data_IF_089953033166
#
_entry.id   IF_089953033166
#
_cell.length_a   1.000
_cell.length_b   1.000
_cell.length_c   1.000
_cell.angle_alpha   90.00
_cell.angle_beta   90.00
_cell.angle_gamma   90.00
#
_symmetry.space_group_name_H-M   'P 1'
#
loop_
_entity.id
_entity.type
_entity.pdbx_description
1 polymer ?
#
# COMPACT_ATOMS: atom_id res chain seq x y z
N UNK A 1 2.11 -15.77 1.75
CA UNK A 1 0.87 -15.75 2.98
C UNK A 1 0.70 -14.79 3.42
N UNK A 2 2.46 -13.73 3.83
CA UNK A 2 2.05 -12.86 4.73
C UNK A 2 0.61 -11.63 4.56
N UNK A 3 1.11 -11.17 3.76
CA UNK A 3 -0.44 -10.16 2.93
C UNK A 3 -1.82 -10.65 3.64
N UNK A 4 -2.15 -12.12 2.61
CA UNK A 4 -3.51 -12.48 2.95
C UNK A 4 -3.53 -12.93 4.61
N UNK A 5 -2.41 -13.11 5.21
CA UNK A 5 -3.22 -13.23 6.41
C UNK A 5 -2.71 -12.21 7.53
N UNK A 6 -2.41 -11.28 7.34
CA UNK A 6 -2.39 -9.96 7.73
C UNK A 6 -3.76 -9.26 7.49
N UNK A 7 -4.15 -9.34 6.14
CA UNK A 7 -5.85 -8.40 5.74
C UNK A 7 -7.38 -9.41 6.71
N UNK A 8 -6.55 -10.75 7.20
CA UNK A 8 -7.66 -11.13 8.02
C UNK A 8 -7.65 -10.68 9.40
N UNK A 9 -6.12 -10.39 10.18
CA UNK A 9 -6.09 -10.05 11.33
C UNK A 9 -6.24 -8.35 11.58
N UNK A 10 -6.05 -7.82 10.45
CA UNK A 10 -6.24 -6.03 10.51
C UNK A 10 -7.63 -5.87 10.16
N UNK A 11 -8.73 -6.73 9.69
CA UNK A 11 -9.94 -6.39 9.61
C UNK A 11 -10.13 -5.83 10.86
N UNK A 12 -10.31 -6.93 12.15
CA UNK A 12 -10.60 -6.36 13.37
C UNK A 12 -10.10 -4.89 13.63
N UNK A 13 -8.70 -4.74 13.24
CA UNK A 13 -8.05 -3.71 13.81
C UNK A 13 -8.81 -2.63 12.82
N UNK A 14 -8.87 -2.52 12.17
CA UNK A 14 -9.78 -1.64 11.73
C UNK A 14 -11.17 -0.99 11.67
N UNK A 15 -12.01 -2.35 12.19
CA UNK A 15 -12.92 -1.94 12.79
C UNK A 15 -13.13 -0.70 14.31
N UNK A 16 -11.91 -0.79 14.98
CA UNK A 16 -11.69 -0.81 16.26
C UNK A 16 -10.91 1.17 15.76
N UNK A 17 -9.79 0.95 14.97
CA UNK A 17 -9.10 2.55 14.83
C UNK A 17 -9.62 2.99 13.92
N UNK A 18 -10.14 2.73 12.67
CA UNK A 18 -10.69 3.57 11.41
C UNK A 18 -10.13 2.93 9.94
N UNK A 19 -10.70 2.98 9.27
CA UNK A 19 -9.93 3.02 7.84
C UNK A 19 -9.34 4.22 7.49
N UNK A 20 -9.41 5.24 7.49
CA UNK A 20 -8.50 6.36 6.92
C UNK A 20 -7.58 6.60 7.60
N UNK A 21 -7.19 6.11 9.00
CA UNK A 21 -5.92 5.96 9.80
C UNK A 21 -4.91 4.89 9.74
N UNK A 22 -5.82 4.10 9.26
CA UNK A 22 -4.69 3.03 9.07
C UNK A 22 -4.40 2.68 7.80
N UNK A 23 -5.15 3.48 6.49
CA UNK A 23 -4.57 3.74 5.26
C UNK A 23 -3.71 5.14 5.37
N UNK A 24 -3.50 5.70 5.86
CA UNK A 24 -2.20 6.67 6.12
C UNK A 24 -1.59 6.23 7.35
N UNK A 25 -1.19 4.99 7.79
CA UNK A 25 0.02 4.81 8.55
C UNK A 25 0.70 3.90 7.19
N UNK A 26 -0.48 3.17 6.76
CA UNK A 26 0.23 2.10 5.89
C UNK A 26 0.69 2.87 4.35
N UNK A 27 0.22 3.74 4.18
CA UNK A 27 0.72 4.81 2.95
C UNK A 27 2.22 5.54 3.28
N UNK A 28 2.44 5.94 4.51
CA UNK A 28 4.17 6.24 5.29
C UNK A 28 4.41 5.52 5.44
N UNK A 29 4.26 4.25 5.91
CA UNK A 29 4.92 2.95 5.95
C UNK A 29 5.53 2.11 4.65
N UNK A 30 4.54 2.27 3.69
CA UNK A 30 5.34 1.84 2.19
C UNK A 30 6.36 3.04 1.59
N UNK A 31 5.93 3.93 1.72
CA UNK A 31 7.38 5.59 1.45
C UNK A 31 8.42 5.58 2.37
N UNK A 32 8.28 5.18 3.44
CA UNK A 32 9.51 4.97 4.04
C UNK A 32 10.41 3.44 4.09
N UNK A 33 9.55 2.62 3.68
CA UNK A 33 10.67 0.91 3.11
C UNK A 33 10.71 1.23 1.73
N UNK A 34 10.37 2.03 1.25
CA UNK A 34 10.70 2.01 -0.11
C UNK A 34 11.98 2.97 -0.46
N UNK A 35 11.81 3.77 0.41
CA UNK A 35 13.15 5.23 0.71
C UNK A 35 14.32 4.17 1.43
N UNK A 36 13.53 3.27 2.76
CA UNK A 36 15.16 2.56 2.99
C UNK A 36 15.61 1.33 2.15
N UNK A 37 14.97 0.98 1.17
CA UNK A 37 15.21 0.12 0.50
C UNK A 37 16.54 0.72 -0.94
N UNK A 38 16.11 1.92 -1.14
CA UNK A 38 16.69 2.75 -2.21
C UNK A 38 18.34 3.56 -1.24
N UNK A 39 17.89 3.74 0.14
CA UNK A 39 18.66 4.62 0.59
C UNK A 39 19.68 3.74 1.14
N UNK A 40 19.58 2.43 1.61
CA UNK A 40 20.76 1.49 2.20
C UNK A 40 20.89 0.73 0.88
N UNK A 41 20.93 1.22 0.06
CA UNK A 41 21.17 -0.03 -1.30
C UNK A 41 21.08 -0.86 -1.54
N UNK A 42 20.05 -1.36 -1.15
CA UNK A 42 19.06 -3.40 -1.28
C UNK A 42 18.88 -3.69 -2.55
N UNK A 43 18.70 -2.60 -3.27
CA UNK A 43 18.01 -3.04 -4.81
C UNK A 43 19.14 -2.99 -5.55
N UNK A 44 20.77 -3.13 -5.04
CA UNK A 44 22.06 -2.75 -5.64
C UNK A 44 23.18 -3.43 -4.90
N UNK A 45 22.59 -4.77 -4.42
CA UNK A 45 23.93 -5.13 -3.08
C UNK A 45 25.05 -5.25 -3.41
N UNK A 46 25.93 -5.34 -2.83
CA UNK A 46 27.50 -5.54 -3.50
C UNK A 46 27.88 -6.50 -2.02
N UNK A 47 27.21 -7.01 -1.20
CA UNK A 47 27.57 -8.25 -0.22
C UNK A 47 26.21 -8.68 0.26
N UNK A 48 26.60 -9.86 0.16
CA UNK A 48 25.51 -11.05 0.60
C UNK A 48 24.71 -10.87 2.09
N UNK A 49 25.55 -9.96 3.08
CA UNK A 49 25.33 -9.55 4.43
C UNK A 49 24.12 -8.09 3.77
N UNK A 50 23.58 -7.54 3.55
CA UNK A 50 22.48 -6.95 2.74
C UNK A 50 20.93 -7.47 2.98
N UNK A 51 21.58 -9.18 1.96
CA UNK A 51 20.44 -9.76 2.23
C UNK A 51 19.18 -10.14 3.01
N UNK A 52 19.93 -10.10 4.25
CA UNK A 52 18.53 -9.92 5.89
C UNK A 52 17.84 -8.92 5.61
N UNK A 53 18.00 -7.43 5.11
CA UNK A 53 17.77 -6.20 5.70
C UNK A 53 16.78 -6.18 4.54
N UNK A 54 17.28 -6.19 2.90
CA UNK A 54 16.68 -6.42 2.25
C UNK A 54 15.40 -7.36 2.25
N UNK A 55 15.66 -8.79 2.79
CA UNK A 55 14.00 -9.47 3.00
C UNK A 55 13.22 -8.33 4.20
N UNK A 56 13.66 -8.32 5.23
CA UNK A 56 13.01 -7.66 6.88
C UNK A 56 11.82 -6.12 5.60
N UNK A 57 12.74 -5.73 4.98
CA UNK A 57 11.97 -4.20 4.07
C UNK A 57 11.22 -4.86 2.94
N UNK A 58 11.30 -6.28 2.55
CA UNK A 58 10.14 -6.38 1.73
C UNK A 58 8.88 -7.06 2.24
N UNK A 59 9.40 -8.03 3.68
CA UNK A 59 8.30 -8.33 3.86
C UNK A 59 7.38 -7.29 4.68
N UNK A 60 8.29 -6.35 5.40
CA UNK A 60 7.14 -5.29 5.51
C UNK A 60 6.67 -4.89 4.63
N UNK A 61 6.86 -4.02 3.50
CA UNK A 61 6.11 -4.00 2.25
C UNK A 61 4.62 -4.76 1.94
N UNK A 62 5.15 -6.41 2.28
CA UNK A 62 3.85 -7.52 2.28
C UNK A 62 3.04 -7.75 3.32
N UNK A 63 3.55 -6.94 4.60
CA UNK A 63 2.50 -6.93 6.05
C UNK A 63 1.91 -6.20 5.75
N UNK A 64 2.59 -4.31 5.22
CA UNK A 64 1.70 -3.17 5.10
C UNK A 64 0.69 -3.44 4.04
N UNK A 65 1.19 -3.90 2.64
CA UNK A 65 -0.10 -4.04 1.75
C UNK A 65 -1.34 -4.74 2.06
N UNK A 66 -0.94 -5.95 3.19
CA UNK A 66 -1.76 -6.68 3.72
C UNK A 66 -2.74 -5.48 4.48
N UNK A 67 -2.17 -4.39 5.42
CA UNK A 67 -3.01 -3.56 6.22
C UNK A 67 -3.59 -2.86 5.46
N UNK A 68 -3.38 -2.12 4.76
CA UNK A 68 -3.61 -1.34 3.68
C UNK A 68 -5.13 -1.77 2.71
N UNK A 69 -5.08 -3.19 2.37
CA UNK A 69 -5.88 -3.40 1.98
C UNK A 69 -7.22 -3.80 2.46
N UNK A 70 -7.06 -4.37 4.16
CA UNK A 70 -7.65 -3.86 5.10
C UNK A 70 -8.61 -3.07 5.53
N UNK A 71 -7.23 -1.68 5.50
CA UNK A 71 -7.89 -0.57 6.05
C UNK A 71 -8.90 -0.32 4.72
N UNK A 72 -8.62 -0.56 3.66
CA UNK A 72 -9.50 0.56 2.72
C UNK A 72 -10.71 -0.36 2.26
N UNK A 73 -11.17 -1.62 2.70
CA UNK A 73 -11.86 -1.79 2.59
C UNK A 73 -12.80 -2.35 3.73
N UNK A 74 -12.77 -1.29 4.33
CA UNK A 74 -13.56 -0.54 5.72
C UNK A 74 -14.02 0.58 5.64
N UNK A 75 -13.05 1.73 4.78
CA UNK A 75 -13.48 2.78 3.92
C UNK A 75 -14.45 2.35 3.64
N UNK A 76 -15.00 1.44 2.40
CA UNK A 76 -16.36 1.53 1.65
C UNK A 76 -17.52 1.57 2.15
N UNK A 77 -18.01 0.74 3.43
CA UNK A 77 -19.03 0.64 3.99
C UNK A 77 -19.64 2.38 4.61
N UNK A 78 -18.07 2.42 5.01
CA UNK A 78 -18.59 4.25 5.61
C UNK A 78 -18.69 5.10 5.13
N UNK A 79 -18.26 5.04 4.17
CA UNK A 79 -18.23 5.66 2.77
C UNK A 79 -19.62 6.17 2.39
N UNK A 80 -20.25 4.82 1.83
CA UNK A 80 -21.36 4.65 1.44
C UNK A 80 -22.38 4.11 2.26
N UNK A 81 -22.44 4.76 3.72
CA UNK A 81 -22.90 4.23 4.55
C UNK A 81 -24.37 4.52 4.23
N UNK A 82 -24.75 5.64 3.32
CA UNK A 82 -26.49 6.07 2.86
C UNK A 82 -26.80 5.06 1.80
N UNK A 83 -25.96 4.16 1.44
CA UNK A 83 -26.25 2.91 0.33
C UNK A 83 -25.76 1.71 0.22
N UNK A 84 -25.48 0.92 1.31
CA UNK A 84 -24.82 -0.63 1.56
C UNK A 84 -24.92 -1.13 -0.35
N UNK A 85 -25.74 -1.00 -1.29
CA UNK A 85 -25.93 -1.64 -2.25
C UNK A 85 -24.87 -0.94 -3.22
N UNK A 86 -24.49 0.42 -2.98
CA UNK A 86 -23.73 0.89 -3.95
C UNK A 86 -22.06 1.22 -3.50
N UNK A 87 -22.29 0.78 -2.09
CA UNK A 87 -20.62 0.90 -1.56
C UNK A 87 -19.96 -0.64 -1.88
N UNK A 88 -21.55 -1.85 -2.00
CA UNK A 88 -21.21 -3.56 -2.57
C UNK A 88 -20.22 -3.33 -4.05
N UNK A 89 -21.05 -2.23 -4.54
CA UNK A 89 -20.66 -2.15 -6.45
C UNK A 89 -19.70 -1.49 -6.73
N UNK A 90 -19.25 -0.37 -5.81
CA UNK A 90 -18.10 0.32 -5.69
C UNK A 90 -17.16 -0.36 -5.33
N UNK A 91 -17.23 -1.35 -4.45
CA UNK A 91 -15.75 -2.24 -4.00
C UNK A 91 -15.82 -3.66 -4.79
N UNK A 92 -16.55 -3.85 -5.68
CA UNK A 92 -16.39 -4.97 -6.61
C UNK A 92 -15.36 -4.52 -8.00
N UNK A 93 -16.37 -3.05 -8.25
CA UNK A 93 -15.87 -2.60 -9.59
C UNK A 93 -14.29 -2.23 -8.85
N UNK A 94 -13.75 -1.18 -8.18
CA UNK A 94 -12.47 -1.34 -7.39
C UNK A 94 -11.17 -2.63 -7.16
N UNK A 95 -12.14 -2.93 -6.79
CA UNK A 95 -11.31 -4.63 -6.49
C UNK A 95 -10.87 -5.20 -7.80
N UNK A 96 -11.50 -4.85 -8.84
CA UNK A 96 -11.69 -5.63 -10.44
C UNK A 96 -10.04 -5.13 -11.24
N UNK A 97 -9.75 -3.35 -10.65
CA UNK A 97 -9.48 -2.89 -11.11
C UNK A 97 -8.08 -3.15 -10.96
N UNK A 98 -8.12 -3.43 -9.49
CA UNK A 98 -6.51 -3.67 -8.47
C UNK A 98 -6.30 -4.75 -8.76
N UNK A 99 -6.95 -6.12 -9.20
CA UNK A 99 -6.47 -7.59 -9.64
C UNK A 99 -5.29 -6.82 -11.02
N UNK A 100 -5.29 -6.19 -11.43
CA UNK A 100 -4.44 -6.30 -12.37
C UNK A 100 -2.82 -5.26 -11.78
N UNK A 101 -2.86 -4.89 -10.67
CA UNK A 101 -1.72 -4.36 -10.16
C UNK A 101 -0.56 -5.16 -9.73
N UNK A 102 -0.82 -6.82 -9.71
CA UNK A 102 0.33 -7.74 -9.63
C UNK A 102 0.99 -7.52 -10.68
N UNK A 103 0.04 -7.78 -12.25
CA UNK A 103 0.43 -7.67 -13.65
C UNK A 103 1.41 -6.31 -13.42
N UNK A 104 0.95 -5.18 -13.80
CA UNK A 104 1.43 -3.94 -14.03
C UNK A 104 2.39 -3.86 -13.26
N UNK A 105 2.60 -4.23 -11.82
CA UNK A 105 4.04 -4.29 -11.04
C UNK A 105 4.96 -4.69 -11.46
N UNK A 106 4.86 -6.17 -11.64
CA UNK A 106 5.69 -7.06 -12.49
C UNK A 106 6.29 -6.81 -13.80
N UNK A 107 5.53 -5.98 -14.36
CA UNK A 107 5.91 -6.01 -15.86
C UNK A 107 6.80 -4.51 -15.75
N UNK A 108 6.25 -3.12 -14.61
CA UNK A 108 7.29 -1.72 -14.44
C UNK A 108 8.87 -2.60 -14.01
N UNK A 109 8.24 -3.57 -13.03
CA UNK A 109 9.99 -3.55 -11.56
C UNK A 109 10.21 -4.96 -13.50
N UNK A 110 10.48 -5.49 -14.32
CA UNK A 110 11.22 -6.67 -14.81
C UNK A 110 11.24 -5.15 -15.97
N UNK A 111 10.79 -3.85 -16.39
CA UNK A 111 11.36 -2.97 -17.49
C UNK A 111 12.09 -1.68 -16.52
N UNK A 112 12.47 -1.89 -15.45
CA UNK A 112 13.30 -0.88 -14.72
C UNK A 112 14.23 -1.93 -14.80
N UNK A 113 14.28 -2.94 -14.19
CA UNK A 113 15.75 -3.92 -14.39
C UNK A 113 16.66 -3.98 -15.89
N UNK A 114 16.02 -4.60 -16.80
CA UNK A 114 16.16 -4.45 -18.30
C UNK A 114 16.64 -3.08 -18.53
N UNK A 115 16.31 -1.72 -18.45
CA UNK A 115 16.43 -0.59 -18.99
C UNK A 115 17.91 -0.38 -18.09
N UNK A 116 17.66 -0.30 -16.64
CA UNK A 116 18.55 0.55 -15.88
C UNK A 116 19.98 -0.29 -15.20
N UNK A 117 19.64 -1.72 -15.09
CA UNK A 117 20.22 -2.55 -14.21
C UNK A 117 19.97 -2.99 -12.88
N UNK A 118 18.64 -2.29 -12.39
CA UNK A 118 18.31 -1.68 -11.07
C UNK A 118 17.28 -2.08 -11.03
N UNK A 119 16.55 -1.64 -9.57
CA UNK A 119 14.96 -2.05 -9.47
C UNK A 119 14.90 0.21 -8.81
N UNK A 120 15.92 0.52 -8.72
CA UNK A 120 16.01 1.99 -7.83
C UNK A 120 14.73 2.94 -8.70
N UNK A 121 14.39 2.77 -9.82
CA UNK A 121 13.04 4.00 -11.08
C UNK A 121 12.42 3.67 -10.40
N UNK A 122 12.02 1.96 -10.47
CA UNK A 122 10.83 1.46 -10.14
C UNK A 122 10.20 1.83 -8.63
N UNK A 123 11.11 1.87 -7.71
CA UNK A 123 11.11 1.91 -6.21
C UNK A 123 10.57 3.29 -5.72
N UNK A 124 11.61 4.37 -6.78
CA UNK A 124 11.00 6.21 -7.01
C UNK A 124 9.73 6.30 -7.67
N UNK A 125 9.29 5.45 -8.63
CA UNK A 125 7.97 5.58 -9.30
C UNK A 125 6.89 5.59 -8.19
N UNK A 126 6.85 4.05 -7.30
CA UNK A 126 6.13 3.41 -5.71
C UNK A 126 6.29 4.67 -4.88
N UNK A 127 7.04 5.52 -4.45
CA UNK A 127 7.15 6.50 -3.47
C UNK A 127 6.33 7.81 -3.88
N UNK A 128 6.72 8.03 -5.42
CA UNK A 128 5.32 8.97 -6.29
C UNK A 128 4.42 8.70 -6.01
N UNK A 129 3.94 7.05 -6.67
CA UNK A 129 2.57 6.93 -6.24
C UNK A 129 2.31 6.75 -4.75
N UNK A 130 2.78 6.39 -3.50
CA UNK A 130 2.16 5.93 -2.15
C UNK A 130 2.00 6.94 -1.54
N UNK A 131 3.22 8.33 -1.93
CA UNK A 131 2.56 9.82 -1.32
C UNK A 131 1.67 10.28 -2.37
N UNK A 132 0.89 10.16 -3.03
CA UNK A 132 -0.61 10.68 -3.85
C UNK A 132 -1.39 9.99 -3.26
N UNK A 133 -1.23 8.44 -3.18
CA UNK A 133 -2.10 8.13 -2.29
C UNK A 133 -2.58 8.53 -1.01
N UNK A 134 -1.88 8.23 -0.34
CA UNK A 134 -1.39 9.40 1.06
C UNK A 134 -1.90 9.88 1.11
N UNK A 135 -1.63 11.57 0.40
CA UNK A 135 -2.27 12.98 0.68
C UNK A 135 -3.69 13.00 -0.06
N UNK A 136 -4.31 11.96 -1.07
CA UNK A 136 -5.56 11.73 -0.99
C UNK A 136 -6.03 11.44 -0.05
N UNK A 137 -5.52 10.13 0.52
CA UNK A 137 -6.24 9.62 1.83
C UNK A 137 -6.09 10.39 2.96
N UNK A 138 -5.36 11.81 2.87
CA UNK A 138 -4.84 12.29 4.29
C UNK A 138 -6.56 14.00 3.46
N UNK A 139 -6.68 14.12 2.85
CA UNK A 139 -7.46 15.37 2.10
C UNK A 139 -8.55 14.79 3.14
N UNK A 140 -9.23 13.44 2.77
CA UNK A 140 -10.62 13.21 2.54
C UNK A 140 -10.77 12.42 3.70
N UNK A 141 -10.19 12.24 4.36
CA UNK A 141 -10.45 10.96 6.14
C UNK A 141 -9.61 11.30 6.85
N UNK A 142 -8.43 12.03 6.80
CA UNK A 142 -7.49 12.38 8.22
C UNK A 142 -7.23 13.79 8.64
N UNK A 143 -7.08 14.81 7.57
CA UNK A 143 -7.40 15.89 7.81
C UNK A 143 -8.23 16.87 8.95
N UNK A 144 -8.05 17.61 10.00
CA UNK A 144 -8.99 18.27 10.72
C UNK A 144 -9.80 18.84 9.73
N UNK A 145 -11.16 18.67 9.85
CA UNK A 145 -12.58 18.45 9.12
C UNK A 145 -12.81 18.34 7.57
N UNK A 146 -12.04 17.19 7.57
CA UNK A 146 -12.24 16.31 6.75
C UNK A 146 -13.98 16.08 5.91
N UNK A 147 -14.05 16.05 4.50
CA UNK A 147 -15.28 15.47 4.31
C UNK A 147 -15.72 14.31 4.88
N UNK A 148 -15.46 13.07 5.05
CA UNK A 148 -15.82 12.28 5.33
C UNK A 148 -14.92 11.09 6.88
N UNK A 149 -14.34 11.51 7.56
CA UNK A 149 -14.31 10.93 8.70
C UNK A 149 -14.09 9.48 8.89
N UNK A 150 -13.30 8.45 8.41
CA UNK A 150 -13.31 7.11 8.83
C UNK A 150 -12.01 6.80 9.35
#
# INVERSE_FOLDING_TARGET
MIGSATRVLFGFIADKVGGGILTHITGIAMICLSGALIYFGLLSPTSIEQFPMFVWCMLGLFFFSGVGNAATFRQYPIIFSHSPRQGAQVLGWTGAVAAYGPFVFATIIGASITRTGTAIPFFVGAIAFFFVATAINWWFYTRKGCEKPS
#
